data_IF_328777760244
#
_entry.id   IF_328777760244
#
_cell.length_a   1.000
_cell.length_b   1.000
_cell.length_c   1.000
_cell.angle_alpha   90.00
_cell.angle_beta   90.00
_cell.angle_gamma   90.00
#
_symmetry.space_group_name_H-M   'P 1'
#
loop_
_entity.id
_entity.type
_entity.pdbx_description
1 polymer ?
#
# COMPACT_ATOMS: atom_id res chain seq x y z
N UNK A 1 -0.83 6.82 -39.56
CA UNK A 1 -1.17 5.99 -37.94
C UNK A 1 0.28 5.92 -37.45
N UNK A 2 -0.07 7.12 -36.20
CA UNK A 2 0.79 7.22 -35.14
C UNK A 2 0.09 5.92 -33.95
N UNK A 3 1.08 4.95 -33.62
CA UNK A 3 1.36 3.73 -32.64
C UNK A 3 0.89 4.77 -31.64
N UNK A 4 0.22 4.89 -30.59
CA UNK A 4 0.52 5.11 -29.48
C UNK A 4 0.55 4.16 -28.66
N UNK A 5 2.02 3.84 -28.31
CA UNK A 5 2.70 2.92 -27.28
C UNK A 5 2.25 3.61 -25.60
N UNK A 6 1.31 2.39 -25.34
CA UNK A 6 0.64 2.13 -23.95
C UNK A 6 2.09 2.40 -23.30
N UNK A 7 1.74 3.62 -22.19
CA UNK A 7 2.01 3.82 -20.70
C UNK A 7 1.19 4.43 -19.81
N UNK A 8 -0.29 3.90 -19.46
CA UNK A 8 -1.03 4.27 -18.65
C UNK A 8 -1.44 2.91 -17.93
N UNK A 9 -0.49 2.95 -17.06
CA UNK A 9 -0.41 1.55 -15.89
C UNK A 9 -0.07 1.64 -14.39
N UNK A 10 0.52 3.20 -14.71
CA UNK A 10 0.72 3.51 -13.18
C UNK A 10 -0.59 3.39 -11.67
N UNK A 11 -1.51 3.16 -12.19
CA UNK A 11 -2.51 3.45 -10.97
C UNK A 11 -2.37 2.01 -10.37
N UNK A 12 -2.43 0.58 -11.01
CA UNK A 12 -2.58 -0.33 -10.40
C UNK A 12 -1.07 -1.03 -9.77
N UNK A 13 -0.37 -0.26 -10.01
CA UNK A 13 1.05 -1.19 -9.43
C UNK A 13 1.30 -0.40 -7.87
N UNK A 14 0.40 0.36 -7.45
CA UNK A 14 0.74 1.11 -6.18
C UNK A 14 -0.58 -0.02 -4.90
N UNK A 15 -1.44 -0.31 -5.52
CA UNK A 15 -2.07 -0.77 -4.42
C UNK A 15 -1.94 -2.34 -4.24
N UNK A 16 -1.41 -2.90 -5.36
CA UNK A 16 -0.74 -3.96 -5.24
C UNK A 16 0.52 -4.69 -4.28
N UNK A 17 1.51 -3.77 -3.78
CA UNK A 17 2.53 -3.81 -2.91
C UNK A 17 2.76 -3.75 -1.84
N UNK A 18 1.52 -3.35 -0.92
CA UNK A 18 1.07 -3.72 0.52
C UNK A 18 -0.36 -4.21 0.64
N UNK A 19 -1.07 -4.83 -0.42
CA UNK A 19 -1.78 -5.88 -0.09
C UNK A 19 -2.04 -7.03 0.77
N UNK A 20 -0.59 -7.49 0.32
CA UNK A 20 -0.68 -8.67 1.51
C UNK A 20 -0.30 -8.24 2.57
N UNK A 21 -0.29 -6.64 3.40
CA UNK A 21 -0.08 -6.48 4.41
C UNK A 21 -1.27 -5.65 5.01
N UNK A 22 -1.94 -5.35 3.96
CA UNK A 22 -3.41 -4.98 3.99
C UNK A 22 -4.33 -6.03 4.42
N UNK A 23 -4.10 -7.38 3.79
CA UNK A 23 -5.09 -8.53 4.24
C UNK A 23 -4.78 -9.11 5.39
N UNK A 24 -3.47 -9.01 6.15
CA UNK A 24 -3.50 -9.23 7.25
C UNK A 24 -3.63 -9.08 8.22
N UNK A 25 -4.05 -7.55 7.87
CA UNK A 25 -4.62 -6.55 8.92
C UNK A 25 -5.82 -6.67 8.80
N UNK A 26 -6.56 -6.99 7.98
CA UNK A 26 -8.19 -7.37 7.78
C UNK A 26 -8.44 -8.63 8.44
N UNK A 27 -7.64 -9.34 8.51
CA UNK A 27 -7.51 -11.00 9.05
C UNK A 27 -7.63 -10.41 10.55
N UNK A 28 -6.79 -10.08 10.87
CA UNK A 28 -6.50 -9.27 12.50
C UNK A 28 -8.21 -8.45 12.92
N UNK A 29 -8.39 -7.57 12.14
CA UNK A 29 -9.63 -6.79 12.52
C UNK A 29 -10.67 -7.56 12.92
N UNK A 30 -10.72 -8.63 11.45
CA UNK A 30 -11.57 -9.42 11.50
C UNK A 30 -12.29 -10.30 13.01
N UNK A 31 -10.84 -11.52 13.25
CA UNK A 31 -9.93 -11.89 14.59
C UNK A 31 -10.85 -10.91 15.78
N UNK A 32 -10.44 -10.15 16.25
CA UNK A 32 -11.00 -8.97 16.88
C UNK A 32 -12.01 -8.06 17.09
N UNK A 33 -12.89 -8.10 16.33
CA UNK A 33 -14.23 -7.39 16.32
C UNK A 33 -13.78 -5.99 15.47
N UNK A 34 -12.97 -5.91 14.58
CA UNK A 34 -12.59 -4.77 14.31
C UNK A 34 -11.55 -3.77 15.36
N UNK A 35 -11.00 -4.28 16.26
CA UNK A 35 -10.45 -4.06 17.40
C UNK A 35 -8.59 -3.61 17.07
N UNK A 36 -8.62 -2.59 16.50
CA UNK A 36 -7.44 -2.17 16.17
C UNK A 36 -6.48 -1.60 16.90
N UNK A 37 -6.73 -1.55 18.52
CA UNK A 37 -5.37 -1.63 19.84
C UNK A 37 -5.17 -2.70 19.74
N UNK A 38 -5.70 -3.64 18.95
CA UNK A 38 -5.01 -5.31 19.47
C UNK A 38 -4.31 -5.71 18.16
N UNK A 39 -4.61 -4.68 17.08
CA UNK A 39 -3.81 -5.23 15.75
C UNK A 39 -2.70 -4.11 15.28
N UNK A 40 -2.05 -3.47 15.88
CA UNK A 40 -1.27 -2.40 16.13
C UNK A 40 -0.20 -2.86 15.56
N UNK A 41 0.51 -4.13 15.33
CA UNK A 41 1.60 -4.82 14.84
C UNK A 41 0.98 -5.11 13.36
N UNK A 42 0.16 -5.14 12.93
CA UNK A 42 -0.15 -5.42 11.51
C UNK A 42 -0.50 -3.98 10.96
N UNK A 43 -0.73 -3.27 11.74
CA UNK A 43 -1.14 -1.81 11.19
C UNK A 43 0.46 -0.92 10.91
N UNK A 44 1.16 -1.27 12.39
CA UNK A 44 2.36 -0.36 11.75
C UNK A 44 3.46 -1.00 10.53
N UNK A 45 3.03 -2.20 10.60
CA UNK A 45 3.64 -2.86 9.28
C UNK A 45 3.13 -2.81 8.03
N UNK A 46 1.50 -2.39 7.64
CA UNK A 46 1.01 -1.55 7.10
C UNK A 46 1.23 -0.49 6.38
N UNK A 47 1.28 0.41 7.41
CA UNK A 47 1.75 1.74 8.10
C UNK A 47 3.02 2.03 7.20
N UNK A 48 3.95 1.12 7.06
CA UNK A 48 5.58 1.25 7.03
C UNK A 48 5.66 0.93 5.39
N UNK A 49 5.34 0.28 4.82
CA UNK A 49 4.66 -0.18 3.30
C UNK A 49 4.33 0.75 2.83
N UNK A 50 3.29 1.21 3.10
CA UNK A 50 2.89 3.02 2.47
C UNK A 50 3.44 3.48 2.82
N UNK A 51 3.88 4.38 3.71
CA UNK A 51 5.20 5.45 4.25
C UNK A 51 6.03 5.26 2.94
N UNK A 52 6.62 4.01 2.99
CA UNK A 52 7.80 4.17 2.06
C UNK A 52 7.64 4.51 0.71
N UNK A 53 6.34 4.68 0.08
CA UNK A 53 5.68 4.92 -0.88
C UNK A 53 5.64 6.21 -1.16
N UNK A 54 5.40 6.95 0.12
CA UNK A 54 4.98 8.56 0.39
C UNK A 54 6.71 9.37 0.05
N UNK A 55 7.50 8.65 0.34
CA UNK A 55 8.99 8.84 0.42
C UNK A 55 9.25 9.06 -0.64
N UNK A 56 8.95 8.32 -1.88
CA UNK A 56 9.48 8.40 -3.36
C UNK A 56 9.10 9.56 -4.09
N UNK A 57 7.97 9.98 -3.82
CA UNK A 57 7.40 11.29 -4.78
C UNK A 57 7.66 12.81 -4.08
N UNK A 58 8.65 12.57 -3.09
CA UNK A 58 9.37 14.15 -2.54
C UNK A 58 11.33 13.93 -2.41
N UNK A 59 11.98 13.28 -3.44
CA UNK A 59 12.63 12.83 -3.30
C UNK A 59 13.62 13.25 -4.98
N UNK A 60 13.07 13.63 -6.03
CA UNK A 60 13.66 13.72 -7.19
C UNK A 60 13.67 15.29 -7.54
N UNK A 61 14.33 15.86 -6.82
CA UNK A 61 14.32 17.82 -7.63
C UNK A 61 16.03 17.34 -7.15
N UNK A 62 16.76 17.31 -8.54
CA UNK A 62 17.94 17.97 -9.80
C UNK A 62 19.10 18.24 -8.41
#
# INVERSE_FOLDING_TARGET
MKEYTNEHNDDKGEVAKCESEYSALLECLDTFDRNWAKCQSELKTFRACYSEESGQRSGSSS
#
